data_IF_756789339039
#
_entry.id   IF_756789339039
#
_cell.length_a   1.000
_cell.length_b   1.000
_cell.length_c   1.000
_cell.angle_alpha   90.00
_cell.angle_beta   90.00
_cell.angle_gamma   90.00
#
_symmetry.space_group_name_H-M   'P 1'
#
loop_
_entity.id
_entity.type
_entity.pdbx_description
1 polymer ?
#
# COMPACT_ATOMS: atom_id res chain seq x y z
N UNK A 1 10.85 2.09 -34.24
CA UNK A 1 10.20 3.16 -33.55
C UNK A 1 9.23 2.59 -32.72
N UNK A 2 9.34 3.03 -30.91
CA UNK A 2 9.19 2.55 -29.94
C UNK A 2 7.77 2.48 -30.27
N UNK A 3 6.69 1.45 -30.50
CA UNK A 3 5.21 2.05 -30.46
C UNK A 3 4.49 2.89 -29.01
N UNK A 4 3.77 4.07 -29.58
CA UNK A 4 3.32 5.14 -29.09
C UNK A 4 1.65 4.32 -27.87
N UNK A 5 1.81 4.95 -27.06
CA UNK A 5 0.37 4.21 -26.56
C UNK A 5 -0.51 4.49 -26.56
N UNK A 6 -1.52 3.87 -26.92
CA UNK A 6 -2.80 4.41 -27.25
C UNK A 6 -3.90 4.31 -26.10
N UNK A 7 -4.96 4.80 -26.54
CA UNK A 7 -6.13 5.40 -25.32
C UNK A 7 -6.60 4.51 -24.96
N UNK A 8 -6.79 2.99 -25.64
CA UNK A 8 -7.52 1.73 -25.40
C UNK A 8 -6.12 0.88 -24.73
N UNK A 9 -4.84 1.33 -24.32
CA UNK A 9 -4.28 0.33 -23.32
C UNK A 9 -4.35 1.62 -22.22
N UNK A 10 -3.82 2.59 -22.24
CA UNK A 10 -4.70 3.28 -21.06
C UNK A 10 -5.69 2.86 -20.44
N UNK A 11 -6.89 3.09 -21.20
CA UNK A 11 -8.19 2.72 -20.54
C UNK A 11 -8.27 1.20 -19.98
N UNK A 12 -7.55 0.36 -20.87
CA UNK A 12 -6.92 -1.19 -20.22
C UNK A 12 -6.47 -1.31 -18.76
N UNK A 13 -5.53 -0.44 -18.75
CA UNK A 13 -4.55 -0.18 -17.60
C UNK A 13 -5.86 0.47 -16.19
N UNK A 14 -6.01 1.56 -16.17
CA UNK A 14 -7.46 1.74 -15.69
C UNK A 14 -8.31 1.07 -15.11
N UNK A 15 -9.23 0.53 -15.76
CA UNK A 15 -9.83 -0.81 -15.72
C UNK A 15 -9.12 -1.90 -14.79
N UNK A 16 -7.95 -1.89 -15.33
CA UNK A 16 -7.74 -3.47 -14.40
C UNK A 16 -7.31 -2.82 -12.99
N UNK A 17 -6.86 -1.75 -12.56
CA UNK A 17 -6.14 -0.82 -11.95
C UNK A 17 -7.32 -0.78 -10.82
N UNK A 18 -8.69 -0.24 -11.15
CA UNK A 18 -9.71 -0.21 -10.73
C UNK A 18 -10.51 -1.12 -10.24
N UNK A 19 -10.40 -2.66 -11.04
CA UNK A 19 -11.36 -3.87 -10.89
C UNK A 19 -10.90 -4.42 -9.48
N UNK A 20 -8.92 -4.25 -9.27
CA UNK A 20 -8.32 -5.49 -8.74
C UNK A 20 -7.36 -4.46 -7.37
N UNK A 21 -7.39 -3.46 -7.47
CA UNK A 21 -6.87 -2.55 -6.06
C UNK A 21 -7.91 -1.42 -5.79
N UNK A 22 -9.27 -1.33 -6.50
CA UNK A 22 -10.31 -0.36 -6.28
C UNK A 22 -9.61 1.62 -6.43
N UNK A 23 -8.42 1.62 -7.14
CA UNK A 23 -7.68 2.32 -7.14
C UNK A 23 -8.18 3.41 -8.36
N UNK A 24 -8.82 4.71 -8.57
CA UNK A 24 -9.44 5.06 -9.41
C UNK A 24 -8.31 5.99 -9.99
N UNK A 25 -8.11 5.90 -11.03
CA UNK A 25 -6.82 6.78 -12.05
C UNK A 25 -7.42 7.79 -12.76
N UNK A 26 -7.79 9.17 -12.35
CA UNK A 26 -8.29 10.37 -12.45
C UNK A 26 -7.71 11.11 -14.07
N UNK A 27 -8.23 11.31 -14.68
CA UNK A 27 -7.96 11.62 -16.13
C UNK A 27 -6.28 12.31 -16.35
N UNK A 28 -6.40 13.42 -15.75
CA UNK A 28 -5.18 14.42 -14.73
C UNK A 28 -3.68 13.41 -14.49
N UNK A 29 -4.10 12.08 -13.62
CA UNK A 29 -3.38 11.42 -13.61
C UNK A 29 -2.83 10.43 -14.44
N UNK A 30 -3.33 10.24 -15.67
CA UNK A 30 -2.86 9.31 -16.66
C UNK A 30 -1.44 9.01 -17.27
N UNK A 31 -0.69 10.66 -16.76
CA UNK A 31 1.12 10.32 -16.75
C UNK A 31 1.62 9.24 -15.91
N UNK A 32 0.92 9.11 -14.87
CA UNK A 32 1.54 8.27 -13.99
C UNK A 32 1.83 6.47 -14.78
N UNK A 33 0.92 6.39 -15.32
CA UNK A 33 0.63 4.56 -15.91
C UNK A 33 1.60 5.01 -16.88
N UNK A 34 2.02 5.67 -17.56
CA UNK A 34 3.62 5.98 -18.78
C UNK A 34 4.52 6.00 -17.63
N UNK A 35 5.07 6.62 -16.63
CA UNK A 35 5.65 6.98 -15.78
C UNK A 35 5.99 5.63 -14.81
N UNK A 36 5.25 4.75 -13.91
CA UNK A 36 5.57 3.99 -13.56
C UNK A 36 5.44 2.54 -14.54
N UNK A 37 4.88 2.31 -15.84
CA UNK A 37 4.89 1.19 -16.02
C UNK A 37 5.71 0.93 -17.54
N UNK A 38 6.74 2.17 -18.13
CA UNK A 38 7.73 2.61 -19.13
C UNK A 38 8.98 1.72 -18.10
N UNK A 39 9.70 1.87 -16.63
CA UNK A 39 10.60 1.21 -16.32
C UNK A 39 10.31 -0.39 -15.74
N UNK A 40 8.50 -0.43 -15.40
CA UNK A 40 8.43 -2.14 -14.98
C UNK A 40 8.50 -2.21 -15.81
N UNK A 41 8.04 -2.73 -17.57
CA UNK A 41 8.15 -3.27 -18.72
C UNK A 41 9.06 -3.56 -19.12
N UNK A 42 10.56 -2.45 -19.08
CA UNK A 42 12.09 -2.77 -19.38
C UNK A 42 12.21 -3.66 -18.36
N UNK A 43 12.02 -3.76 -16.57
CA UNK A 43 12.89 -5.00 -15.81
C UNK A 43 11.93 -6.11 -16.32
N UNK A 44 10.64 -6.08 -16.97
CA UNK A 44 9.86 -7.32 -16.97
C UNK A 44 10.74 -7.89 -18.36
N UNK A 45 11.74 -6.97 -18.84
CA UNK A 45 12.44 -7.80 -20.25
C UNK A 45 11.34 -7.51 -21.44
N UNK A 46 10.48 -6.72 -21.59
CA UNK A 46 9.40 -6.24 -22.60
C UNK A 46 10.14 -4.92 -23.14
N UNK A 47 10.40 -4.61 -24.54
CA UNK A 47 10.64 -3.60 -25.28
C UNK A 47 9.89 -2.52 -25.06
N UNK A 48 8.84 -2.00 -24.86
CA UNK A 48 7.93 -0.93 -24.31
C UNK A 48 7.10 -1.42 -23.51
N UNK A 49 5.79 -0.23 -23.01
CA UNK A 49 4.77 -0.41 -22.05
C UNK A 49 3.36 -1.04 -23.14
N UNK A 50 3.86 -0.49 -24.18
CA UNK A 50 2.84 -1.01 -25.68
C UNK A 50 2.41 -2.68 -25.75
N UNK A 51 3.99 -3.30 -25.65
CA UNK A 51 4.20 -4.63 -25.94
C UNK A 51 3.71 -5.50 -24.64
N UNK A 52 4.16 -4.25 -22.87
CA UNK A 52 3.62 -5.33 -22.03
C UNK A 52 2.07 -4.97 -22.15
N UNK A 53 1.38 -4.48 -22.20
CA UNK A 53 0.32 -4.10 -22.32
C UNK A 53 -0.85 -4.71 -23.27
N UNK A 54 -0.05 -5.30 -24.68
CA UNK A 54 -0.50 -5.79 -25.89
C UNK A 54 -0.32 -7.57 -25.14
N UNK A 55 0.67 -7.76 -24.57
CA UNK A 55 0.52 -9.10 -23.68
C UNK A 55 -0.05 -9.21 -22.70
N UNK A 56 -0.83 -8.31 -21.93
CA UNK A 56 -1.85 -8.36 -20.86
C UNK A 56 -2.82 -8.86 -21.18
N UNK A 57 -3.47 -8.05 -22.16
CA UNK A 57 -4.80 -8.05 -22.92
C UNK A 57 -4.73 -9.69 -23.84
N UNK A 58 -3.73 -9.82 -24.27
CA UNK A 58 -3.90 -11.34 -24.77
C UNK A 58 -3.90 -12.55 -23.46
N UNK A 59 -3.53 -12.45 -22.78
CA UNK A 59 -3.11 -12.96 -21.51
C UNK A 59 -4.43 -13.54 -20.57
N UNK A 60 -4.62 -14.63 -20.03
CA UNK A 60 -5.41 -15.02 -18.28
C UNK A 60 -4.48 -13.87 -17.17
N UNK A 61 -5.90 -13.27 -16.24
CA UNK A 61 -5.12 -12.43 -15.81
C UNK A 61 -4.60 -13.63 -14.50
N UNK A 62 -2.81 -12.99 -14.54
CA UNK A 62 -2.00 -13.63 -13.92
C UNK A 62 -0.94 -13.19 -12.77
N UNK A 63 0.43 -13.68 -12.53
CA UNK A 63 1.47 -13.03 -11.92
C UNK A 63 1.83 -11.86 -12.29
N UNK A 64 1.91 -11.61 -13.82
CA UNK A 64 2.31 -10.00 -14.48
C UNK A 64 1.41 -8.82 -14.46
N UNK A 65 -0.07 -9.26 -13.76
CA UNK A 65 -1.18 -8.58 -13.70
C UNK A 65 -1.12 -7.98 -12.62
N UNK A 66 -0.96 -8.50 -11.46
CA UNK A 66 -0.78 -8.54 -10.30
C UNK A 66 0.61 -7.62 -9.96
N UNK A 67 1.32 -7.39 -10.59
CA UNK A 67 2.61 -7.25 -10.42
C UNK A 67 2.79 -5.83 -10.98
N UNK A 68 1.36 -5.54 -12.25
CA UNK A 68 1.38 -4.21 -12.77
C UNK A 68 0.17 -3.50 -11.97
N UNK A 69 -0.27 -4.34 -11.44
CA UNK A 69 -1.50 -3.23 -10.11
C UNK A 69 -0.63 -3.07 -9.20
N UNK A 70 0.32 -3.56 -8.61
CA UNK A 70 1.37 -3.35 -7.56
C UNK A 70 2.07 -2.52 -7.90
N UNK A 71 2.58 -2.37 -9.49
CA UNK A 71 3.56 -0.90 -9.61
C UNK A 71 2.99 0.25 -9.45
N UNK A 72 1.42 -0.07 -9.99
CA UNK A 72 0.35 1.52 -10.17
C UNK A 72 0.17 1.64 -8.54
N UNK A 73 -0.17 0.70 -7.32
CA UNK A 73 0.21 1.64 -6.26
C UNK A 73 0.76 2.68 -5.97
N UNK A 74 0.41 3.56 -4.66
CA UNK A 74 0.60 4.39 -4.04
C UNK A 74 1.23 4.30 -2.83
N UNK A 75 3.01 4.30 -2.85
CA UNK A 75 3.38 3.81 -1.59
C UNK A 75 4.05 4.13 -0.90
N UNK A 76 3.50 5.83 -0.59
CA UNK A 76 4.55 6.43 -0.02
C UNK A 76 3.93 6.58 1.26
N UNK A 77 4.94 6.49 2.46
CA UNK A 77 5.15 6.32 3.64
C UNK A 77 6.18 6.71 4.44
N UNK A 78 5.92 7.45 5.71
CA UNK A 78 7.49 7.62 6.60
C UNK A 78 7.14 7.43 8.24
N UNK A 79 7.88 7.31 8.96
CA UNK A 79 7.78 7.67 10.54
C UNK A 79 6.87 8.62 10.71
N UNK A 80 5.87 8.28 11.62
CA UNK A 80 5.25 9.42 11.99
C UNK A 80 4.53 10.44 10.81
N UNK A 81 4.15 10.18 9.91
CA UNK A 81 3.53 10.93 8.98
C UNK A 81 2.75 11.91 8.90
N UNK A 82 1.85 11.82 9.78
CA UNK A 82 0.87 12.96 10.26
C UNK A 82 0.98 12.97 12.09
N UNK A 83 1.75 13.78 12.37
CA UNK A 83 1.83 14.11 13.86
C UNK A 83 0.80 14.61 14.40
N UNK A 84 0.17 14.99 13.97
CA UNK A 84 -1.42 14.98 14.67
C UNK A 84 -2.34 13.65 14.49
N UNK A 85 -2.11 12.92 13.84
CA UNK A 85 -2.99 11.66 14.13
C UNK A 85 -2.51 10.82 15.13
N UNK A 86 -1.01 10.97 15.26
CA UNK A 86 -0.07 10.43 16.46
C UNK A 86 -0.57 11.18 17.78
N UNK A 87 -0.53 12.19 17.79
CA UNK A 87 -1.12 13.04 19.05
C UNK A 87 -2.44 12.43 19.30
N UNK A 88 -2.83 12.88 18.35
CA UNK A 88 -4.90 12.02 18.80
C UNK A 88 -4.68 10.64 19.52
N UNK A 89 -3.83 9.74 18.57
CA UNK A 89 -3.70 7.81 18.96
C UNK A 89 -2.93 8.10 20.61
N UNK A 90 -1.88 9.04 21.05
CA UNK A 90 -1.13 9.13 22.05
C UNK A 90 -2.71 9.97 23.11
N UNK A 91 -2.87 10.66 22.74
CA UNK A 91 -3.99 11.66 24.06
C UNK A 91 -4.93 10.76 24.13
N UNK A 92 -5.99 10.94 23.14
CA UNK A 92 -7.68 10.24 22.98
C UNK A 92 -7.66 8.52 23.41
N UNK A 93 -6.97 8.26 21.63
CA UNK A 93 -7.64 6.83 21.68
C UNK A 93 -7.04 5.41 22.55
N UNK A 94 -5.61 5.65 22.56
CA UNK A 94 -5.16 4.35 23.42
C UNK A 94 -5.59 4.51 24.82
N UNK A 95 -5.12 5.95 25.45
CA UNK A 95 -5.49 5.87 26.83
C UNK A 95 -7.29 5.38 26.99
N UNK A 96 -8.17 5.60 26.17
CA UNK A 96 -9.87 4.96 26.26
C UNK A 96 -9.74 3.48 26.27
N UNK A 97 -8.81 3.07 24.63
CA UNK A 97 -8.36 1.73 24.67
C UNK A 97 -8.14 0.96 25.61
N UNK A 98 -7.32 1.11 26.44
CA UNK A 98 -6.70 1.15 27.38
C UNK A 98 -7.60 0.23 28.85
N UNK A 99 -8.32 1.78 29.13
CA UNK A 99 -9.17 1.71 30.24
C UNK A 99 -10.54 0.66 30.30
N UNK A 100 -10.85 0.28 28.31
CA UNK A 100 -12.15 -1.05 27.94
C UNK A 100 -11.56 -2.16 28.04
N UNK A 101 -10.16 -2.49 27.85
CA UNK A 101 -9.55 -3.59 28.20
C UNK A 101 -9.18 -3.90 29.32
N UNK A 102 -8.91 -2.99 30.37
CA UNK A 102 -7.92 -3.46 31.67
C UNK A 102 -8.10 -4.36 32.12
N UNK A 103 -9.38 -5.76 32.22
CA UNK A 103 -9.36 -6.46 33.11
C UNK A 103 -8.71 -7.81 32.04
N UNK A 104 -8.93 -7.76 30.81
CA UNK A 104 -8.44 -8.46 29.66
C UNK A 104 -6.82 -8.37 29.04
N UNK A 105 -6.37 -7.33 29.50
CA UNK A 105 -4.77 -7.26 29.55
C UNK A 105 -4.96 -7.09 27.42
N UNK A 106 -5.55 -6.27 27.04
CA UNK A 106 -5.35 -7.52 25.49
C UNK A 106 -6.03 -6.14 24.75
N UNK A 107 -5.13 -5.82 23.70
CA UNK A 107 -5.27 -4.84 22.62
C UNK A 107 -4.69 -5.52 21.12
N UNK A 108 -5.84 -5.13 20.28
CA UNK A 108 -5.53 -5.56 18.88
C UNK A 108 -5.62 -4.53 18.12
N UNK A 109 -4.76 -4.49 17.08
CA UNK A 109 -4.01 -3.29 16.13
C UNK A 109 -4.10 -4.15 14.87
N UNK A 110 -4.93 -3.12 14.05
CA UNK A 110 -4.98 -3.36 12.73
C UNK A 110 -4.33 -2.38 11.39
N UNK A 111 -3.43 -2.30 11.11
CA UNK A 111 -2.65 -1.46 10.09
C UNK A 111 -3.34 -1.98 8.80
N UNK A 112 -3.74 -1.26 8.03
CA UNK A 112 -4.38 -1.47 6.69
C UNK A 112 -3.71 -0.39 5.70
N UNK A 113 -3.27 -1.20 4.87
CA UNK A 113 -2.20 -0.06 4.01
C UNK A 113 -0.64 0.34 4.49
N UNK A 114 -0.54 -0.68 4.98
CA UNK A 114 1.27 -0.57 5.79
C UNK A 114 2.09 -0.26 4.88
N UNK A 115 2.07 -0.12 3.70
CA UNK A 115 2.78 0.38 2.33
C UNK A 115 4.24 -0.56 3.06
N UNK A 116 6.06 -0.48 3.70
CA UNK A 116 6.90 -0.81 4.24
C UNK A 116 6.93 -0.73 5.87
N UNK A 117 6.03 -0.50 6.32
CA UNK A 117 5.76 -0.89 7.94
C UNK A 117 5.54 0.41 8.67
N UNK A 118 6.74 1.53 7.94
CA UNK A 118 7.16 2.78 8.77
C UNK A 118 5.57 3.11 9.88
N UNK A 119 4.28 3.20 9.51
CA UNK A 119 3.34 3.27 10.22
C UNK A 119 2.51 2.24 11.43
N UNK A 120 3.03 1.23 10.68
CA UNK A 120 2.62 0.15 12.27
C UNK A 120 4.05 0.30 13.37
N UNK A 121 4.98 0.39 12.57
CA UNK A 121 6.41 0.76 13.89
C UNK A 121 6.06 2.19 14.45
N UNK A 122 5.79 2.75 13.85
CA UNK A 122 5.40 4.52 14.21
C UNK A 122 4.55 4.16 15.76
N UNK A 123 3.22 3.27 15.24
CA UNK A 123 2.52 2.79 16.40
C UNK A 123 2.75 2.11 17.76
N UNK A 124 3.47 1.37 17.26
CA UNK A 124 4.13 0.43 18.16
C UNK A 124 4.96 1.22 18.99
N UNK A 125 5.98 1.87 18.46
CA UNK A 125 7.02 2.81 19.09
C UNK A 125 6.05 4.09 20.19
N UNK A 126 5.12 4.46 19.49
CA UNK A 126 4.68 5.39 20.41
C UNK A 126 3.88 4.54 21.33
N UNK A 127 3.37 3.47 21.60
CA UNK A 127 2.84 2.91 22.42
C UNK A 127 3.50 2.47 23.45
N UNK A 128 5.28 1.85 23.14
CA UNK A 128 6.63 1.40 23.79
C UNK A 128 7.04 2.61 24.56
N UNK A 129 6.79 4.06 24.02
CA UNK A 129 7.34 5.25 24.47
C UNK A 129 6.71 5.77 25.75
N UNK A 130 5.08 5.38 25.74
CA UNK A 130 4.23 6.60 26.27
C UNK A 130 3.21 5.56 26.82
N UNK A 131 3.23 4.40 26.62
CA UNK A 131 2.20 3.73 27.50
C UNK A 131 3.19 2.05 28.44
N UNK A 132 4.26 2.17 29.12
CA UNK A 132 5.05 1.57 29.58
C UNK A 132 3.98 0.34 30.47
N UNK A 133 2.47 0.51 31.04
CA UNK A 133 2.39 -0.20 31.37
C UNK A 133 1.69 -1.94 30.81
N UNK A 134 1.70 -0.94 29.81
CA UNK A 134 1.00 -2.07 28.56
C UNK A 134 2.11 -2.87 27.69
N UNK A 135 3.37 -2.97 28.77
CA UNK A 135 4.09 -4.00 28.45
C UNK A 135 4.17 -5.72 29.02
N UNK A 136 3.15 -5.61 29.77
CA UNK A 136 2.95 -6.33 30.41
C UNK A 136 1.05 -7.14 29.88
N UNK A 137 0.97 -6.21 28.99
CA UNK A 137 -0.47 -6.93 28.19
C UNK A 137 -0.06 -7.64 27.06
N UNK A 138 -1.03 -8.52 26.61
CA UNK A 138 -0.92 -8.98 25.04
C UNK A 138 -1.29 -8.34 23.91
N UNK A 139 -0.40 -7.59 23.18
CA UNK A 139 -0.60 -6.71 21.99
C UNK A 139 -0.44 -7.10 20.84
N UNK A 140 -0.95 -7.57 20.15
CA UNK A 140 -1.08 -7.71 18.91
C UNK A 140 -1.10 -6.83 17.71
N UNK A 141 -0.45 -6.06 16.94
CA UNK A 141 -0.63 -5.86 15.52
C UNK A 141 -0.51 -6.49 14.23
N UNK A 142 -1.48 -6.39 13.84
CA UNK A 142 -1.58 -6.96 12.14
C UNK A 142 -1.64 -5.79 10.89
N UNK A 143 -0.33 -5.61 10.28
CA UNK A 143 -0.13 -4.68 9.67
C UNK A 143 -0.75 -5.54 7.83
N UNK A 144 -1.52 -4.94 6.97
CA UNK A 144 -1.26 -5.74 5.79
C UNK A 144 -1.08 -4.85 4.26
N UNK A 145 -0.92 -5.15 3.41
CA UNK A 145 -0.68 -4.09 2.17
C UNK A 145 -0.88 -5.08 1.05
N UNK A 146 -1.19 -5.02 0.08
CA UNK A 146 -1.60 -5.10 -1.31
C UNK A 146 -0.27 -5.60 -1.90
N UNK A 147 0.80 -4.74 -1.98
CA UNK A 147 1.92 -4.34 -2.75
C UNK A 147 2.76 -6.10 -1.84
N UNK A 148 3.14 -6.84 -2.31
CA UNK A 148 3.91 -8.07 -2.00
C UNK A 148 5.09 -7.42 -1.49
N UNK A 149 6.14 -6.60 -2.63
CA UNK A 149 7.38 -5.78 -2.42
C UNK A 149 7.16 -5.43 -1.49
N UNK A 150 6.24 -4.12 -0.68
CA UNK A 150 6.60 -3.39 0.03
C UNK A 150 6.13 -4.21 1.17
N UNK A 151 5.40 -5.28 1.56
CA UNK A 151 5.66 -6.53 2.92
C UNK A 151 6.96 -6.55 2.93
N UNK A 152 7.51 -7.11 1.94
CA UNK A 152 8.95 -7.38 2.10
C UNK A 152 10.62 -6.88 2.12
N UNK A 153 9.79 -5.47 2.11
CA UNK A 153 10.55 -4.57 2.71
C UNK A 153 10.84 -4.27 3.86
N UNK A 154 9.54 -4.63 4.66
CA UNK A 154 9.48 -3.67 5.90
C UNK A 154 9.76 -4.70 6.93
#
# INVERSE_FOLDING_TARGET
MVPEITFEDVAYIRNLVRVKAAMVLEQEKIYLVQSRLEPFARQEGFKSMADLVSHLRQTSYGPLHKRVVEAMTINETSFFRDPVLFQALKDGLLPELIQINRDAKRVHIWCGASSSGQEPYSILLTILHHFPELTSWHIRLIATELSQEMVRRG
#
